data_IF_905362544200
#
_entry.id   IF_905362544200
#
_cell.length_a   1.000
_cell.length_b   1.000
_cell.length_c   1.000
_cell.angle_alpha   90.00
_cell.angle_beta   90.00
_cell.angle_gamma   90.00
#
_symmetry.space_group_name_H-M   'P 1'
#
loop_
_entity.id
_entity.type
_entity.pdbx_description
1 polymer ?
#
# COMPACT_ATOMS: atom_id res chain seq x y z
N UNK A 1 -3.37 -3.89 -9.64
CA UNK A 1 -3.96 -2.19 -9.31
C UNK A 1 -4.10 -1.72 -7.81
N UNK A 2 -3.85 -0.63 -7.65
CA UNK A 2 -4.46 0.08 -6.52
C UNK A 2 -5.78 0.72 -6.47
N UNK A 3 -6.86 0.71 -4.91
CA UNK A 3 -7.54 1.13 -4.28
C UNK A 3 -7.81 2.15 -3.53
N UNK A 4 -8.20 3.15 -3.44
CA UNK A 4 -8.56 4.02 -2.64
C UNK A 4 -9.75 3.35 -2.30
N UNK A 5 -10.04 3.00 -0.74
CA UNK A 5 -11.03 2.89 0.26
C UNK A 5 -11.42 3.93 1.22
N UNK A 6 -12.64 4.85 1.21
CA UNK A 6 -12.90 5.41 2.61
C UNK A 6 -13.93 4.23 3.41
N UNK A 7 -13.50 3.28 4.21
CA UNK A 7 -14.31 2.12 5.32
C UNK A 7 -14.48 2.84 6.70
N UNK A 8 -15.61 3.35 6.79
CA UNK A 8 -15.69 3.26 8.25
C UNK A 8 -15.57 2.23 9.34
N UNK A 9 -14.70 2.34 10.07
CA UNK A 9 -13.99 1.22 10.99
C UNK A 9 -14.31 1.57 12.97
N UNK A 10 -15.54 1.42 13.39
CA UNK A 10 -16.48 1.75 14.24
C UNK A 10 -16.81 3.36 13.69
N UNK A 11 -16.65 4.22 14.89
CA UNK A 11 -16.88 6.13 14.92
C UNK A 11 -15.95 6.32 13.74
N UNK A 12 -14.86 6.17 13.47
CA UNK A 12 -13.96 6.83 12.99
C UNK A 12 -13.69 6.40 11.38
N UNK A 13 -13.88 7.33 10.42
CA UNK A 13 -13.67 6.97 9.16
C UNK A 13 -12.05 6.71 8.71
N UNK A 14 -11.66 5.67 7.88
CA UNK A 14 -9.91 5.24 7.53
C UNK A 14 -10.00 5.91 6.25
N UNK A 15 -8.85 6.35 5.51
CA UNK A 15 -8.48 6.31 4.30
C UNK A 15 -7.16 4.90 4.20
N UNK A 16 -7.49 4.29 3.30
CA UNK A 16 -6.99 3.08 2.83
C UNK A 16 -6.40 2.83 1.34
N UNK A 17 -4.97 2.45 1.35
CA UNK A 17 -4.97 2.12 0.03
C UNK A 17 -4.48 0.84 -0.04
N UNK A 18 -5.31 -0.21 -1.34
CA UNK A 18 -5.61 -1.13 -0.95
C UNK A 18 -4.54 -1.62 -2.17
N UNK A 19 -4.08 -3.52 -2.59
CA UNK A 19 -4.00 -3.58 -3.71
C UNK A 19 -4.97 -5.01 -4.16
N UNK A 20 -4.88 -5.51 -5.44
CA UNK A 20 -5.45 -6.53 -5.79
C UNK A 20 -6.14 -7.70 -4.56
N UNK A 21 -5.13 -7.54 -3.90
CA UNK A 21 -4.92 -8.98 -3.13
C UNK A 21 -5.77 -8.57 -1.63
N UNK A 22 -6.28 -7.38 -1.46
CA UNK A 22 -6.90 -6.93 -0.27
C UNK A 22 -5.68 -6.66 0.66
N UNK A 23 -4.91 -6.47 0.24
CA UNK A 23 -3.46 -5.88 1.36
C UNK A 23 -3.44 -4.24 1.46
N UNK A 24 -3.25 -3.92 2.76
CA UNK A 24 -3.50 -2.69 3.22
C UNK A 24 -1.96 -2.21 2.81
N UNK A 25 -2.08 -1.19 2.06
CA UNK A 25 -0.11 -0.56 1.97
C UNK A 25 -0.32 1.18 2.46
N UNK A 26 -1.12 1.18 2.65
CA UNK A 26 -1.44 2.48 3.38
C UNK A 26 -2.70 2.68 4.03
N UNK A 27 -2.53 3.22 5.13
CA UNK A 27 -4.17 3.52 6.36
C UNK A 27 -4.00 5.00 6.98
N UNK A 28 -4.73 5.43 6.97
CA UNK A 28 -4.90 6.74 8.10
C UNK A 28 -5.73 6.87 8.38
N UNK A 29 -6.28 7.17 9.73
CA UNK A 29 -7.58 7.41 10.57
C UNK A 29 -7.66 8.89 10.53
N UNK A 30 -8.86 9.27 10.71
CA UNK A 30 -9.00 10.94 10.73
C UNK A 30 -8.01 11.73 10.94
N UNK A 31 -7.91 11.30 12.42
CA UNK A 31 -6.98 12.62 13.42
C UNK A 31 -5.86 12.38 12.63
N UNK A 32 -5.27 11.48 12.06
CA UNK A 32 -3.75 11.16 10.93
C UNK A 32 -3.99 11.99 9.93
N UNK A 33 -5.16 11.97 9.36
CA UNK A 33 -5.51 12.92 8.38
C UNK A 33 -5.31 14.04 8.42
N UNK A 34 -6.15 14.94 9.24
CA UNK A 34 -6.05 16.15 9.95
C UNK A 34 -5.13 16.85 9.99
N UNK A 35 -4.02 16.21 10.74
CA UNK A 35 -2.75 16.24 11.30
C UNK A 35 -2.08 16.63 10.21
N UNK A 36 -2.02 15.71 8.77
CA UNK A 36 -1.39 15.54 7.84
C UNK A 36 -1.48 16.84 6.79
N UNK A 37 -2.75 17.23 6.69
CA UNK A 37 -3.47 18.41 6.12
C UNK A 37 -3.17 19.75 6.76
N UNK A 38 -2.82 19.23 7.86
CA UNK A 38 -2.76 20.70 8.72
C UNK A 38 -1.18 21.26 8.43
N UNK A 39 0.04 19.95 8.55
CA UNK A 39 1.42 20.06 7.98
C UNK A 39 1.54 20.26 6.91
N UNK A 40 0.70 20.45 5.89
CA UNK A 40 0.65 21.13 4.42
C UNK A 40 1.44 19.25 3.64
N UNK A 41 0.70 18.55 4.34
CA UNK A 41 1.57 17.05 3.49
C UNK A 41 0.95 16.43 2.76
N UNK A 42 -0.08 16.62 2.47
CA UNK A 42 -2.13 16.09 1.97
C UNK A 42 -2.62 17.44 1.77
N UNK A 43 -3.03 17.94 0.69
CA UNK A 43 -4.00 19.13 0.36
C UNK A 43 -5.51 17.94 0.34
N UNK A 44 -6.36 18.95 0.89
CA UNK A 44 -7.82 18.92 0.61
C UNK A 44 -8.52 18.56 -0.69
N UNK A 45 -7.59 19.39 -2.01
CA UNK A 45 -7.99 19.20 -3.04
C UNK A 45 -7.47 18.16 -3.44
N UNK A 46 -6.14 17.45 -2.89
CA UNK A 46 -5.67 16.00 -3.73
C UNK A 46 -6.79 15.15 -3.31
N UNK A 47 -7.69 15.20 -2.30
CA UNK A 47 -8.32 14.06 -1.06
C UNK A 47 -9.73 14.06 -2.42
N UNK A 48 -10.10 15.33 -2.80
CA UNK A 48 -11.50 15.37 -3.65
C UNK A 48 -11.69 15.39 -4.82
N UNK A 49 -10.30 15.24 -5.80
CA UNK A 49 -9.71 15.04 -6.98
C UNK A 49 -10.07 13.53 -7.52
N UNK A 50 -11.41 13.38 -8.33
CA UNK A 50 -11.97 12.31 -8.73
C UNK A 50 -11.45 11.49 -10.03
N UNK A 51 -10.58 12.15 -10.60
CA UNK A 51 -9.76 11.88 -11.93
C UNK A 51 -9.08 10.88 -11.43
N UNK A 52 -8.88 10.24 -12.98
CA UNK A 52 -7.41 9.05 -13.01
C UNK A 52 -6.36 9.26 -12.38
N UNK A 53 -5.73 10.66 -13.24
CA UNK A 53 -4.64 11.44 -12.56
C UNK A 53 -4.55 11.60 -11.65
N UNK A 54 -5.65 12.20 -10.75
CA UNK A 54 -5.33 13.04 -9.21
C UNK A 54 -5.53 11.42 -8.35
N UNK A 55 -6.24 10.69 -8.28
CA UNK A 55 -6.44 9.59 -7.66
C UNK A 55 -5.00 8.74 -7.78
N UNK A 56 -4.51 8.92 -9.03
CA UNK A 56 -3.28 7.98 -8.77
C UNK A 56 -2.11 8.63 -8.16
N UNK A 57 -2.22 10.17 -8.54
CA UNK A 57 -0.98 11.21 -7.18
C UNK A 57 -1.27 11.16 -6.25
N UNK A 58 -2.61 11.10 -5.61
CA UNK A 58 -3.05 10.67 -4.23
C UNK A 58 -2.43 9.33 -3.82
N UNK A 59 -3.01 8.48 -4.28
CA UNK A 59 -2.24 7.01 -3.82
C UNK A 59 -0.97 6.86 -3.88
N UNK A 60 0.19 7.40 -4.55
CA UNK A 60 1.09 7.68 -4.47
C UNK A 60 1.76 8.33 -3.29
N UNK A 61 1.38 9.35 -3.01
CA UNK A 61 0.90 10.59 -1.75
C UNK A 61 1.19 9.61 -0.59
N UNK A 62 0.02 9.18 -0.38
CA UNK A 62 -0.37 8.25 0.83
C UNK A 62 0.51 6.99 0.75
N UNK A 63 1.24 6.67 -0.04
CA UNK A 63 2.14 5.40 0.16
C UNK A 63 3.27 6.21 1.03
N UNK A 64 4.06 7.11 -0.10
CA UNK A 64 4.90 7.65 0.47
C UNK A 64 5.24 8.61 1.67
N UNK A 65 3.89 8.82 2.02
CA UNK A 65 4.00 9.12 3.94
C UNK A 65 3.87 8.39 5.22
N UNK A 66 3.23 7.25 4.53
CA UNK A 66 2.91 5.84 5.19
C UNK A 66 4.12 4.85 5.35
N UNK A 67 5.41 5.49 4.59
CA UNK A 67 7.02 5.13 4.27
C UNK A 67 7.30 5.77 5.20
N UNK A 68 7.25 7.30 5.08
CA UNK A 68 7.74 7.99 5.93
C UNK A 68 7.19 8.02 7.35
N UNK A 69 6.17 7.71 7.89
CA UNK A 69 5.95 7.58 9.06
C UNK A 69 6.52 6.16 9.70
N UNK A 70 6.30 5.11 8.70
CA UNK A 70 7.24 3.32 9.54
C UNK A 70 8.52 3.65 9.43
N UNK A 71 9.21 4.72 8.73
CA UNK A 71 10.50 5.12 8.63
C UNK A 71 11.07 5.91 9.82
N UNK A 72 10.49 6.76 10.86
CA UNK A 72 10.40 7.30 11.53
C UNK A 72 11.07 6.11 13.17
N UNK A 73 11.70 5.05 13.08
CA UNK A 73 11.93 3.85 14.29
C UNK A 73 13.70 4.03 14.09
N UNK A 74 14.69 5.29 13.80
CA UNK A 74 15.79 5.78 13.87
C UNK A 74 16.82 5.61 13.09
N UNK A 75 16.41 5.04 11.66
CA UNK A 75 17.49 5.10 10.57
C UNK A 75 16.84 6.03 9.61
N UNK A 76 18.13 6.76 8.57
CA UNK A 76 17.21 7.64 7.70
C UNK A 76 16.80 6.77 6.37
N UNK A 77 15.62 6.90 6.49
CA UNK A 77 14.89 6.10 5.24
C UNK A 77 14.97 6.43 4.52
N UNK A 78 16.07 6.30 3.34
CA UNK A 78 15.35 6.20 1.71
C UNK A 78 14.36 6.43 1.29
N UNK A 79 13.25 6.92 0.28
CA UNK A 79 12.22 6.50 -0.03
C UNK A 79 12.18 5.24 -0.93
N UNK A 80 13.18 4.66 -0.88
CA UNK A 80 13.53 3.39 -1.53
C UNK A 80 13.50 2.03 -0.41
N UNK A 81 13.84 2.39 0.78
CA UNK A 81 13.85 1.82 1.78
C UNK A 81 12.24 0.92 2.41
N UNK A 82 11.47 1.66 2.06
CA UNK A 82 10.03 1.49 2.20
C UNK A 82 9.88 0.29 1.32
N UNK A 83 9.02 -0.90 2.30
CA UNK A 83 8.60 -1.96 1.94
C UNK A 83 7.31 -2.03 0.63
N UNK A 84 7.37 -0.60 1.28
CA UNK A 84 5.71 -0.29 -0.07
C UNK A 84 5.63 0.48 -1.15
N UNK A 85 7.27 0.89 -0.98
CA UNK A 85 8.05 1.91 -2.39
C UNK A 85 7.60 1.71 -3.56
N UNK A 86 7.24 1.97 -4.52
CA UNK A 86 6.53 1.45 -5.95
C UNK A 86 7.87 0.95 -6.80
N UNK A 87 8.88 1.31 -6.43
CA UNK A 87 10.30 0.87 -6.94
C UNK A 87 11.05 -0.39 -5.83
N UNK A 88 10.86 -0.28 -4.86
CA UNK A 88 11.22 -2.02 -4.31
C UNK A 88 10.27 -3.09 -4.96
N UNK A 89 9.42 -2.88 -5.20
CA UNK A 89 8.46 -4.05 -6.00
C UNK A 89 9.79 -4.25 -7.32
N UNK A 90 9.71 -3.56 -8.27
CA UNK A 90 10.36 -3.08 -8.99
C UNK A 90 12.04 -4.06 -9.36
N UNK A 91 12.54 -4.18 -7.95
CA UNK A 91 13.99 -4.72 -7.74
C UNK A 91 13.66 -5.59 -6.66
N UNK A 92 12.55 -6.43 -6.51
CA UNK A 92 12.80 -7.76 -6.24
C UNK A 92 12.52 -8.53 -7.34
N UNK A 93 13.96 -9.17 -8.12
CA UNK A 93 14.16 -10.62 -8.30
C UNK A 93 12.71 -11.40 -8.25
N UNK A 94 11.72 -11.50 -9.08
CA UNK A 94 10.92 -12.24 -8.84
C UNK A 94 11.38 -13.93 -9.31
N UNK A 95 12.07 -14.19 -7.67
CA UNK A 95 12.09 -15.69 -7.69
C UNK A 95 10.97 -16.83 -7.98
N UNK A 96 10.63 -16.76 -9.02
CA UNK A 96 9.92 -18.33 -9.61
C UNK A 96 10.84 -18.97 -8.68
N UNK A 97 10.21 -19.44 -8.08
CA UNK A 97 10.49 -21.35 -7.77
C UNK A 97 9.33 -21.50 -7.72
N UNK A 98 9.40 -22.29 -9.07
CA UNK A 98 8.45 -23.02 -9.35
C UNK A 98 8.93 -24.15 -8.59
N UNK A 99 8.33 -24.75 -7.39
CA UNK A 99 7.68 -26.04 -6.91
C UNK A 99 6.56 -26.72 -7.72
N UNK A 100 7.05 -27.09 -9.08
CA UNK A 100 6.26 -28.15 -9.88
C UNK A 100 7.05 -28.92 -9.85
N UNK A 101 7.21 -29.97 -9.21
CA UNK A 101 7.52 -31.57 -9.29
C UNK A 101 6.72 -32.27 -8.54
N UNK A 102 5.57 -33.33 -8.49
CA UNK A 102 4.84 -34.28 -7.63
C UNK A 102 3.96 -34.97 -8.42
N UNK A 103 3.71 -35.17 -9.75
CA UNK A 103 2.89 -36.05 -10.47
C UNK A 103 3.33 -37.47 -10.16
N UNK A 104 3.13 -38.70 -9.20
CA UNK A 104 2.89 -39.64 -9.21
C UNK A 104 1.70 -40.21 -8.92
N UNK A 105 0.71 -40.45 -10.01
CA UNK A 105 0.74 -41.80 -10.54
C UNK A 105 0.48 -42.93 -9.81
N UNK A 106 -0.63 -43.08 -9.84
CA UNK A 106 -1.29 -44.79 -9.70
C UNK A 106 -0.62 -45.96 -9.12
N UNK A 107 -0.74 -46.34 -8.09
CA UNK A 107 -1.53 -47.89 -7.99
C UNK A 107 -2.41 -48.96 -7.09
N UNK A 108 -3.48 -48.79 -8.12
CA UNK A 108 -4.47 -50.23 -7.38
C UNK A 108 -3.36 -51.66 -7.35
N UNK A 109 -4.19 -52.14 -6.01
CA UNK A 109 -4.17 -53.47 -5.54
C UNK A 109 -3.21 -53.96 -4.77
N UNK A 110 -3.40 -54.90 -4.10
CA UNK A 110 -4.48 -55.69 -3.56
C UNK A 110 -4.80 -55.45 -2.13
#
# INVERSE_FOLDING_TARGET
MLHLKFTPHGTTPHLRVTNDSGQILAEFDAPLLDQTIREGKLSCADLLDTSPQGQHRLIRRLILLACAQSCRKGMACLAVDCPLHPQHRANSPTTLSAAATGISRLKNRA
#
